data_IF_609981325956
#
_entry.id   IF_609981325956
#
_cell.length_a   1.000
_cell.length_b   1.000
_cell.length_c   1.000
_cell.angle_alpha   90.00
_cell.angle_beta   90.00
_cell.angle_gamma   90.00
#
_symmetry.space_group_name_H-M   'P 1'
#
loop_
_entity.id
_entity.type
_entity.pdbx_description
1 polymer ?
#
# COMPACT_ATOMS: atom_id res chain seq x y z
N UNK A 1 25.23 39.86 -46.33
CA UNK A 1 24.80 40.00 -43.99
C UNK A 1 24.83 38.58 -44.12
N UNK A 2 25.61 37.54 -43.40
CA UNK A 2 25.77 36.42 -42.59
C UNK A 2 25.05 36.53 -41.48
N UNK A 3 24.12 35.96 -40.97
CA UNK A 3 23.68 35.71 -39.45
C UNK A 3 24.26 34.49 -38.95
N UNK A 4 25.25 34.54 -38.37
CA UNK A 4 25.32 33.52 -37.06
C UNK A 4 25.15 33.16 -36.15
N UNK A 5 24.12 31.83 -36.29
CA UNK A 5 23.37 30.54 -34.88
C UNK A 5 24.48 30.54 -34.14
N UNK A 6 24.59 31.16 -32.95
CA UNK A 6 25.21 30.12 -31.78
C UNK A 6 24.85 29.46 -30.90
N UNK A 7 24.68 28.25 -31.61
CA UNK A 7 24.14 26.99 -30.35
C UNK A 7 24.88 26.93 -29.08
N UNK A 8 23.94 27.46 -27.67
CA UNK A 8 24.23 27.41 -26.68
C UNK A 8 23.78 25.87 -26.02
N UNK A 9 25.23 25.05 -26.29
CA UNK A 9 25.06 23.93 -25.28
C UNK A 9 25.17 23.75 -24.09
N UNK A 10 23.76 23.94 -23.08
CA UNK A 10 24.03 23.77 -21.61
C UNK A 10 24.36 22.59 -21.49
N UNK A 11 25.20 21.98 -20.80
CA UNK A 11 25.94 21.05 -20.43
C UNK A 11 25.26 20.97 -18.77
N UNK A 12 24.37 20.21 -18.86
CA UNK A 12 23.33 19.45 -17.57
C UNK A 12 24.40 18.23 -16.93
N UNK A 13 24.75 18.35 -15.87
CA UNK A 13 26.17 17.32 -15.40
C UNK A 13 24.67 16.70 -14.51
N UNK A 14 24.77 15.61 -14.66
CA UNK A 14 24.06 14.59 -13.88
C UNK A 14 24.29 14.69 -12.60
N UNK A 15 23.65 14.77 -11.50
CA UNK A 15 24.42 13.90 -10.06
C UNK A 15 24.39 12.50 -10.05
N UNK A 16 25.82 12.36 -9.91
CA UNK A 16 26.37 10.77 -9.66
C UNK A 16 25.66 10.52 -8.38
N UNK A 17 24.96 9.65 -8.38
CA UNK A 17 24.27 8.82 -7.25
C UNK A 17 25.14 7.85 -6.89
N UNK A 18 26.32 8.07 -5.69
CA UNK A 18 26.97 7.39 -4.88
C UNK A 18 25.72 6.26 -4.31
N UNK A 19 26.00 4.93 -4.74
CA UNK A 19 25.27 3.45 -4.28
C UNK A 19 26.32 3.73 -3.27
N UNK A 20 25.93 3.59 -1.54
CA UNK A 20 26.56 3.39 -0.81
C UNK A 20 25.67 2.02 -0.54
N UNK A 21 26.53 0.90 -0.50
CA UNK A 21 26.54 -0.16 -0.25
C UNK A 21 26.34 -0.19 1.06
N UNK A 22 25.42 -0.08 2.61
CA UNK A 22 25.71 -0.14 3.46
C UNK A 22 25.29 -1.70 4.14
N UNK A 23 25.75 -2.74 4.18
CA UNK A 23 26.37 -3.48 5.11
C UNK A 23 26.15 -3.58 6.21
N UNK A 24 24.55 -3.72 6.65
CA UNK A 24 24.35 -3.66 8.26
C UNK A 24 24.66 -5.30 9.07
N UNK A 25 25.93 -5.50 9.76
CA UNK A 25 26.16 -6.34 10.17
C UNK A 25 25.69 -6.49 11.52
N UNK A 26 24.23 -7.33 11.71
CA UNK A 26 23.49 -7.19 12.62
C UNK A 26 24.80 -8.60 13.66
N UNK A 27 25.23 -8.07 14.48
CA UNK A 27 25.64 -9.13 15.64
C UNK A 27 24.96 -9.47 16.68
N UNK A 28 24.01 -10.36 16.81
CA UNK A 28 23.05 -11.49 17.55
C UNK A 28 24.70 -11.68 18.84
N UNK A 29 23.87 -11.67 19.82
CA UNK A 29 24.86 -11.72 21.06
C UNK A 29 24.68 -12.99 21.55
N UNK A 30 25.26 -13.81 21.60
CA UNK A 30 25.65 -15.09 21.85
C UNK A 30 25.33 -15.13 23.22
N UNK A 31 24.07 -15.89 23.51
CA UNK A 31 23.59 -16.16 25.16
C UNK A 31 24.31 -17.84 25.14
N UNK A 32 25.72 -17.36 26.10
CA UNK A 32 26.19 -18.55 26.68
C UNK A 32 25.39 -18.95 27.67
N UNK A 33 25.01 -20.82 27.10
CA UNK A 33 23.97 -21.92 27.90
C UNK A 33 24.57 -22.05 28.79
N UNK A 34 24.59 -21.56 29.73
CA UNK A 34 25.64 -22.76 31.59
C UNK A 34 24.09 -23.52 31.67
N UNK A 35 24.50 -25.02 30.32
CA UNK A 35 23.72 -26.12 30.87
C UNK A 35 24.83 -26.97 32.38
N UNK A 36 23.65 -26.71 33.47
CA UNK A 36 24.28 -27.55 34.62
C UNK A 36 23.56 -28.82 34.27
N UNK A 37 24.73 -29.97 34.17
CA UNK A 37 24.51 -31.27 34.20
C UNK A 37 23.29 -31.71 35.64
N UNK A 38 21.72 -31.93 34.74
CA UNK A 38 20.93 -32.71 35.93
C UNK A 38 21.16 -33.91 35.18
N UNK A 39 21.18 -34.73 36.55
CA UNK A 39 21.17 -36.15 36.36
C UNK A 39 19.87 -36.77 35.74
N UNK A 40 19.44 -37.89 34.63
CA UNK A 40 18.41 -37.93 34.45
C UNK A 40 17.89 -39.58 35.58
N UNK A 41 16.48 -39.06 36.20
CA UNK A 41 15.58 -40.05 37.08
C UNK A 41 15.31 -41.14 35.92
N UNK A 42 15.16 -42.36 36.27
CA UNK A 42 14.54 -43.43 35.23
C UNK A 42 13.46 -43.73 35.04
N UNK A 43 12.56 -43.49 33.82
CA UNK A 43 11.38 -43.77 34.09
C UNK A 43 10.77 -42.66 33.01
N UNK A 44 10.79 -42.07 32.44
CA UNK A 44 10.22 -41.42 31.18
C UNK A 44 10.82 -41.82 29.45
N UNK A 45 9.46 -42.37 29.11
CA UNK A 45 9.82 -42.73 27.06
C UNK A 45 9.17 -41.58 26.54
N UNK A 46 10.56 -41.00 26.06
CA UNK A 46 10.48 -41.00 24.82
C UNK A 46 9.35 -39.75 24.49
N UNK A 47 9.73 -38.42 24.77
CA UNK A 47 9.74 -36.97 24.27
C UNK A 47 10.76 -36.52 24.20
N UNK A 48 11.17 -36.37 22.67
CA UNK A 48 12.49 -35.94 22.22
C UNK A 48 11.88 -34.19 21.82
N UNK A 49 12.07 -33.43 22.30
CA UNK A 49 11.79 -31.66 22.34
C UNK A 49 12.98 -31.20 21.21
N UNK A 50 14.10 -32.01 20.71
CA UNK A 50 15.05 -31.23 19.88
C UNK A 50 14.86 -30.98 18.80
N UNK A 51 13.64 -29.96 17.97
CA UNK A 51 13.54 -29.74 16.63
C UNK A 51 15.23 -30.10 15.90
N UNK A 52 15.43 -31.24 14.91
CA UNK A 52 16.44 -31.31 14.15
C UNK A 52 16.41 -29.91 13.71
N UNK A 53 18.07 -29.89 13.96
CA UNK A 53 18.79 -28.31 13.36
C UNK A 53 18.19 -28.03 11.93
N UNK A 54 18.16 -29.46 10.65
CA UNK A 54 17.36 -29.37 9.75
C UNK A 54 16.06 -28.78 9.65
N UNK A 55 15.58 -28.35 10.56
CA UNK A 55 14.45 -27.55 10.48
C UNK A 55 14.59 -26.53 10.43
N UNK A 56 15.53 -25.74 10.91
CA UNK A 56 16.36 -24.60 10.82
C UNK A 56 16.07 -23.66 9.47
N UNK A 57 16.77 -24.49 8.61
CA UNK A 57 16.79 -24.07 7.54
C UNK A 57 15.57 -23.23 6.60
N UNK A 58 14.20 -23.71 7.00
CA UNK A 58 13.09 -23.32 6.64
C UNK A 58 12.12 -21.71 7.17
N UNK A 59 13.47 -20.96 7.90
CA UNK A 59 13.49 -19.88 8.12
C UNK A 59 14.01 -19.46 6.56
N UNK A 60 12.58 -18.85 5.81
CA UNK A 60 13.26 -18.64 4.93
C UNK A 60 13.68 -16.76 5.22
N UNK A 61 14.79 -17.17 4.53
CA UNK A 61 15.40 -15.74 4.48
C UNK A 61 14.40 -14.36 3.22
N UNK A 62 14.14 -14.25 4.19
CA UNK A 62 13.09 -12.95 4.03
C UNK A 62 14.23 -11.72 3.19
N UNK A 63 13.54 -12.07 1.75
CA UNK A 63 14.72 -11.27 0.83
C UNK A 63 14.43 -9.61 0.99
N UNK A 64 15.67 -9.08 0.93
CA UNK A 64 15.51 -7.93 1.21
C UNK A 64 14.52 -7.09 0.23
N UNK A 65 14.55 -7.81 -1.18
CA UNK A 65 13.28 -6.91 -2.05
C UNK A 65 12.20 -6.94 -1.59
N UNK A 66 11.83 -8.37 -1.04
CA UNK A 66 10.46 -8.41 -0.28
C UNK A 66 10.27 -7.33 1.14
N UNK A 67 11.56 -7.21 1.55
CA UNK A 67 11.25 -6.43 3.01
C UNK A 67 11.13 -5.18 2.24
N UNK A 68 12.16 -4.66 1.28
CA UNK A 68 11.76 -3.15 0.34
C UNK A 68 10.47 -3.18 0.05
N UNK A 69 9.78 -3.96 -0.33
CA UNK A 69 8.68 -3.79 -0.98
C UNK A 69 7.14 -3.95 0.19
N UNK A 70 7.44 -4.25 1.22
CA UNK A 70 7.05 -4.40 2.64
C UNK A 70 6.61 -3.21 3.32
N UNK A 71 8.10 -2.53 3.02
CA UNK A 71 8.05 -1.46 3.56
C UNK A 71 7.45 -0.29 2.70
N UNK A 72 7.68 -0.49 1.36
CA UNK A 72 7.04 1.40 0.59
C UNK A 72 5.28 0.42 0.33
N UNK A 73 5.02 -0.42 0.92
CA UNK A 73 3.45 -0.88 0.88
C UNK A 73 3.16 0.24 1.75
N UNK A 74 3.55 -0.43 3.44
CA UNK A 74 3.38 -0.34 4.61
C UNK A 74 3.48 1.80 4.95
N UNK A 75 4.55 2.26 3.98
CA UNK A 75 4.68 3.61 4.10
C UNK A 75 3.33 4.16 3.07
N UNK A 76 2.70 3.45 2.56
CA UNK A 76 1.58 4.16 1.00
C UNK A 76 0.30 3.87 2.34
N UNK A 77 0.28 2.88 3.13
CA UNK A 77 -0.88 2.70 4.02
C UNK A 77 -0.80 3.48 4.97
N UNK A 78 -0.08 4.12 5.42
CA UNK A 78 0.14 5.06 6.43
C UNK A 78 0.16 6.61 5.84
N UNK A 79 0.29 7.13 4.69
CA UNK A 79 0.15 8.15 4.17
C UNK A 79 -1.24 8.47 3.79
N UNK A 80 -1.86 7.36 2.91
CA UNK A 80 -3.25 7.19 2.34
C UNK A 80 -4.31 7.22 3.61
N UNK A 81 -3.74 7.06 4.95
CA UNK A 81 -4.90 7.73 6.01
C UNK A 81 -5.20 8.94 6.62
N UNK A 82 -4.42 9.81 5.48
CA UNK A 82 -4.55 11.50 5.61
C UNK A 82 -5.23 11.72 4.26
N UNK A 83 -6.36 12.49 4.19
CA UNK A 83 -7.01 12.93 2.65
C UNK A 83 -6.06 13.65 1.76
N UNK A 84 -5.14 13.97 2.10
CA UNK A 84 -4.31 14.71 0.81
C UNK A 84 -2.99 13.28 0.32
N UNK A 85 -2.82 12.52 1.25
CA UNK A 85 -2.03 11.14 0.87
C UNK A 85 -3.04 10.15 0.49
N UNK A 86 -4.08 10.42 0.59
CA UNK A 86 -5.34 9.17 -0.45
C UNK A 86 -5.23 9.88 -1.65
N UNK A 87 -5.78 11.23 -2.20
CA UNK A 87 -5.65 11.92 -3.13
C UNK A 87 -4.34 11.98 -4.02
N UNK A 88 -3.35 11.39 -3.71
CA UNK A 88 -1.65 11.11 -4.01
C UNK A 88 -1.74 9.63 -4.44
N UNK A 89 -1.78 9.00 -3.46
CA UNK A 89 -2.10 7.35 -3.74
C UNK A 89 -3.10 6.65 -4.97
N UNK A 90 -4.65 8.22 -4.82
CA UNK A 90 -5.19 7.50 -6.08
C UNK A 90 -4.48 8.10 -7.49
N UNK A 91 -3.79 8.81 -7.66
CA UNK A 91 -3.68 9.57 -8.31
C UNK A 91 -2.48 8.67 -8.86
N UNK A 92 -1.55 8.01 -8.07
CA UNK A 92 -0.62 7.08 -8.52
C UNK A 92 -1.42 5.79 -9.20
N UNK A 93 -2.38 5.41 -8.03
CA UNK A 93 -2.88 4.20 -9.00
C UNK A 93 -3.48 4.28 -10.32
N UNK A 94 -4.37 5.80 -10.22
CA UNK A 94 -5.00 6.29 -11.75
C UNK A 94 -3.72 5.79 -12.47
N UNK A 95 -2.69 6.61 -12.61
CA UNK A 95 -1.69 6.72 -13.46
C UNK A 95 -1.21 5.20 -14.26
N UNK A 96 -0.70 3.98 -12.93
CA UNK A 96 -0.71 2.94 -13.36
C UNK A 96 -1.55 2.00 -13.88
N UNK A 97 -3.07 2.12 -13.50
CA UNK A 97 -4.07 0.92 -14.07
C UNK A 97 -5.25 1.75 -14.93
N UNK A 98 -4.96 2.38 -15.47
CA UNK A 98 -5.76 2.92 -16.05
C UNK A 98 -5.64 4.33 -17.06
N UNK A 99 -6.53 4.54 -18.07
CA UNK A 99 -6.12 5.69 -19.14
C UNK A 99 -6.66 7.31 -18.66
N UNK A 100 -7.29 7.18 -17.50
CA UNK A 100 -7.75 8.13 -17.35
C UNK A 100 -6.78 9.66 -17.09
N UNK A 101 -7.42 10.89 -17.54
CA UNK A 101 -6.55 12.24 -17.98
C UNK A 101 -6.91 12.68 -16.32
N UNK A 102 -5.86 13.57 -16.12
CA UNK A 102 -6.02 14.64 -14.87
C UNK A 102 -7.92 15.20 -14.45
N UNK A 103 -8.19 15.24 -15.57
CA UNK A 103 -9.77 15.96 -15.60
C UNK A 103 -10.61 15.01 -15.06
N UNK A 104 -10.39 13.57 -15.39
CA UNK A 104 -10.77 12.53 -14.78
C UNK A 104 -10.72 12.49 -13.26
N UNK A 105 -9.33 12.35 -12.78
CA UNK A 105 -8.94 12.50 -11.41
C UNK A 105 -9.86 13.94 -10.56
N UNK A 106 -9.97 15.17 -11.54
CA UNK A 106 -10.96 16.16 -10.61
C UNK A 106 -12.24 15.71 -10.14
N UNK A 107 -12.53 14.93 -11.09
CA UNK A 107 -14.22 14.68 -11.14
C UNK A 107 -13.86 13.56 -10.17
N UNK A 108 -13.22 12.54 -9.75
CA UNK A 108 -13.04 11.74 -8.74
C UNK A 108 -12.60 12.19 -7.48
N UNK A 109 -11.92 13.69 -7.44
CA UNK A 109 -11.70 14.29 -6.27
C UNK A 109 -13.60 15.03 -5.71
N UNK A 110 -14.11 15.45 -6.58
CA UNK A 110 -15.38 16.28 -5.94
C UNK A 110 -16.48 15.30 -5.73
N UNK A 111 -15.91 13.81 -6.45
CA UNK A 111 -17.17 12.77 -5.78
C UNK A 111 -16.97 12.20 -4.50
N UNK A 112 -15.55 11.67 -3.94
CA UNK A 112 -15.06 11.53 -2.95
C UNK A 112 -14.65 12.84 -1.69
N UNK A 113 -15.24 13.81 -2.06
CA UNK A 113 -14.68 14.90 -1.21
C UNK A 113 -16.35 14.79 -0.43
N UNK A 114 -17.84 14.73 -2.01
CA UNK A 114 -18.87 14.49 -1.12
C UNK A 114 -18.86 13.17 -0.58
N UNK A 115 -18.81 12.39 -0.77
CA UNK A 115 -18.89 10.89 0.18
C UNK A 115 -18.70 10.96 1.80
N UNK A 116 -16.85 11.67 1.54
CA UNK A 116 -16.44 11.06 2.71
C UNK A 116 -15.61 12.47 3.14
N UNK A 117 -14.72 13.11 2.38
CA UNK A 117 -13.83 13.90 2.58
C UNK A 117 -12.41 13.19 2.41
N UNK A 118 -12.93 12.20 1.29
CA UNK A 118 -11.36 11.14 1.78
C UNK A 118 -11.21 10.64 2.95
N UNK A 119 -12.22 10.61 4.08
CA UNK A 119 -11.97 9.54 5.37
C UNK A 119 -11.87 8.36 5.09
N UNK A 120 -11.32 7.82 5.18
CA UNK A 120 -11.26 6.70 5.69
C UNK A 120 -11.89 5.60 6.49
N UNK A 121 -12.21 6.34 7.69
CA UNK A 121 -12.76 5.42 8.72
C UNK A 121 -14.59 6.38 8.39
N UNK A 122 -14.84 7.15 7.33
CA UNK A 122 -16.19 7.50 7.38
C UNK A 122 -17.10 6.18 7.15
N UNK A 123 -18.52 6.52 7.65
CA UNK A 123 -19.07 5.28 8.25
C UNK A 123 -20.54 6.02 8.64
N UNK A 124 -21.61 5.73 7.30
CA UNK A 124 -23.35 6.38 7.24
C UNK A 124 -23.75 5.66 8.54
N UNK A 125 -24.22 6.21 9.43
CA UNK A 125 -24.95 5.50 10.70
C UNK A 125 -26.20 4.72 10.50
N UNK A 126 -26.78 5.28 9.40
CA UNK A 126 -27.87 4.65 8.95
C UNK A 126 -27.64 3.71 7.64
N UNK A 127 -26.90 3.73 6.63
CA UNK A 127 -27.37 2.90 5.65
C UNK A 127 -26.23 2.09 5.86
N UNK A 128 -24.68 1.97 6.72
CA UNK A 128 -23.73 1.34 6.73
C UNK A 128 -22.90 1.51 5.89
N UNK A 129 -22.90 2.46 5.14
CA UNK A 129 -21.85 3.17 3.94
C UNK A 129 -20.70 3.66 4.66
N UNK A 130 -19.38 2.95 4.22
CA UNK A 130 -18.08 3.17 4.67
C UNK A 130 -17.07 3.40 3.97
N UNK A 131 -16.01 4.37 4.47
CA UNK A 131 -14.92 4.86 3.51
C UNK A 131 -14.82 5.76 2.66
N UNK A 132 -13.61 5.68 1.84
CA UNK A 132 -13.85 6.75 0.61
C UNK A 132 -14.60 7.38 -0.19
N UNK A 133 -14.89 5.88 -0.50
CA UNK A 133 -15.92 5.62 -1.74
C UNK A 133 -17.16 5.62 -1.58
N UNK A 134 -17.07 5.13 0.00
CA UNK A 134 -18.96 4.90 1.20
C UNK A 134 -19.41 3.71 0.12
N UNK A 135 -18.71 2.75 0.64
CA UNK A 135 -19.06 1.05 0.26
C UNK A 135 -20.59 0.80 0.53
N UNK A 136 -21.46 0.27 -0.20
CA UNK A 136 -22.62 -0.05 0.25
C UNK A 136 -22.97 -1.81 -0.23
N UNK A 137 -23.33 -2.50 0.41
CA UNK A 137 -22.09 -2.99 1.91
C UNK A 137 -21.13 -2.74 1.69
N UNK A 138 -20.58 -2.26 2.58
CA UNK A 138 -19.12 -2.02 3.07
C UNK A 138 -18.21 -3.52 2.95
N UNK A 139 -18.86 -4.46 2.93
CA UNK A 139 -17.92 -6.22 2.37
C UNK A 139 -17.86 -6.63 1.35
N UNK A 140 -18.33 -5.55 0.21
CA UNK A 140 -17.95 -5.65 -0.87
C UNK A 140 -16.15 -5.14 -1.17
N UNK A 141 -15.85 -4.49 -0.89
CA UNK A 141 -14.42 -4.47 -0.42
C UNK A 141 -13.72 -5.56 -0.31
N UNK A 142 -13.78 -6.41 -0.02
CA UNK A 142 -13.47 -8.02 0.57
C UNK A 142 -12.44 -8.29 -0.85
N UNK A 143 -13.31 -8.30 -1.95
CA UNK A 143 -12.57 -8.78 -3.22
C UNK A 143 -11.61 -8.15 -3.90
N UNK A 144 -10.81 -7.21 -3.00
CA UNK A 144 -9.41 -6.56 -3.04
C UNK A 144 -8.91 -6.66 -1.66
N UNK A 145 -8.92 -6.72 -0.95
CA UNK A 145 -8.46 -7.02 0.44
C UNK A 145 -9.59 -7.20 2.10
N UNK A 146 -9.28 -8.21 2.41
CA UNK A 146 -10.14 -8.12 3.99
C UNK A 146 -9.58 -6.82 4.62
N UNK A 147 -8.85 -6.62 4.48
CA UNK A 147 -8.06 -5.34 5.35
C UNK A 147 -8.57 -3.81 5.11
N UNK A 148 -9.73 -3.72 4.66
CA UNK A 148 -10.31 -2.67 4.25
C UNK A 148 -11.11 -1.61 5.11
N UNK A 149 -11.17 -2.07 6.41
CA UNK A 149 -11.48 -1.56 7.62
C UNK A 149 -10.62 -0.56 7.71
N UNK A 150 -9.07 -0.80 8.11
CA UNK A 150 -8.06 -0.50 8.50
C UNK A 150 -7.06 0.12 6.95
N UNK A 151 -7.20 0.03 6.29
CA UNK A 151 -6.62 -0.14 4.80
C UNK A 151 -7.04 0.79 3.80
N UNK A 152 -6.65 2.13 3.81
CA UNK A 152 -7.53 3.40 2.77
C UNK A 152 -6.68 2.77 1.44
N UNK A 153 -5.74 2.46 1.17
CA UNK A 153 -5.44 2.01 -0.02
C UNK A 153 -5.88 0.48 -0.78
N UNK A 154 -6.79 -0.31 0.29
CA UNK A 154 -7.41 -1.33 -0.29
C UNK A 154 -9.10 -0.97 -0.54
N UNK A 155 -9.25 0.57 0.05
CA UNK A 155 -10.82 1.53 -0.08
C UNK A 155 -10.73 2.06 -1.46
N UNK A 156 -9.60 2.84 -1.65
CA UNK A 156 -9.31 3.41 -2.79
C UNK A 156 -9.16 2.77 -3.87
N UNK A 157 -8.20 1.48 -3.83
CA UNK A 157 -8.05 0.20 -4.89
C UNK A 157 -9.88 -0.34 -5.48
N UNK A 158 -10.96 -0.61 -4.56
CA UNK A 158 -11.72 -1.01 -4.43
C UNK A 158 -13.42 0.19 -5.36
N UNK A 159 -13.06 1.55 -5.16
CA UNK A 159 -13.36 2.57 -5.11
C UNK A 159 -13.24 2.84 -7.21
N UNK A 160 -11.99 2.78 -7.32
CA UNK A 160 -11.46 3.16 -9.15
C UNK A 160 -12.13 1.65 -9.76
N UNK A 161 -11.63 0.11 -9.12
CA UNK A 161 -12.34 -0.71 -9.66
C UNK A 161 -13.78 -0.48 -10.27
N UNK A 162 -14.66 -0.09 -8.79
CA UNK A 162 -15.99 -0.06 -9.03
C UNK A 162 -16.25 1.15 -10.05
N UNK A 163 -16.12 2.48 -10.16
CA UNK A 163 -15.78 3.33 -10.92
C UNK A 163 -15.80 2.97 -12.59
N UNK A 164 -15.07 2.06 -12.75
CA UNK A 164 -14.40 1.62 -13.98
C UNK A 164 -15.86 0.14 -14.56
N UNK A 165 -15.77 -0.30 -13.74
CA UNK A 165 -16.86 -1.06 -14.01
C UNK A 165 -18.14 -1.32 -14.43
N UNK A 166 -18.72 -0.05 -13.21
CA UNK A 166 -20.14 0.78 -13.69
C UNK A 166 -20.25 1.86 -14.09
N UNK A 167 -19.54 3.00 -14.54
CA UNK A 167 -19.29 4.20 -14.78
C UNK A 167 -18.61 4.53 -16.05
N UNK A 168 -17.05 3.66 -16.39
CA UNK A 168 -16.24 3.81 -17.03
C UNK A 168 -15.31 4.77 -16.94
N UNK A 169 -16.22 5.94 -16.61
CA UNK A 169 -14.85 6.58 -16.16
C UNK A 169 -15.85 7.76 -14.51
N UNK A 170 -14.54 8.36 -14.17
CA UNK A 170 -14.61 9.17 -12.96
C UNK A 170 -16.05 10.38 -13.26
N UNK A 171 -15.58 11.01 -13.82
CA UNK A 171 -16.64 12.01 -14.56
C UNK A 171 -18.29 11.25 -14.69
N UNK A 172 -18.26 10.29 -15.53
CA UNK A 172 -19.73 9.47 -15.83
C UNK A 172 -20.04 9.41 -14.23
N UNK A 173 -19.43 8.89 -13.43
CA UNK A 173 -19.88 8.75 -12.14
C UNK A 173 -20.26 9.97 -11.31
N UNK A 174 -19.18 10.97 -11.21
CA UNK A 174 -19.72 12.36 -10.73
C UNK A 174 -21.04 12.77 -11.16
N UNK A 175 -21.12 12.96 -12.58
CA UNK A 175 -22.23 13.15 -13.60
C UNK A 175 -23.76 12.69 -12.67
N UNK A 176 -23.25 11.05 -12.63
CA UNK A 176 -24.83 10.43 -12.04
C UNK A 176 -25.01 11.28 -10.66
N UNK A 177 -24.24 11.09 -9.46
CA UNK A 177 -23.53 11.80 -8.50
C UNK A 177 -25.03 12.70 -8.37
N UNK A 178 -24.43 14.15 -8.91
CA UNK A 178 -25.14 15.15 -9.46
C UNK A 178 -26.45 15.27 -9.62
N UNK A 179 -27.12 13.93 -10.39
CA UNK A 179 -28.46 14.01 -10.79
C UNK A 179 -28.69 12.90 -9.42
N UNK A 180 -28.24 12.35 -8.46
CA UNK A 180 -29.30 11.54 -7.56
C UNK A 180 -28.68 11.70 -6.27
N UNK A 181 -27.35 12.16 -6.23
CA UNK A 181 -27.02 11.93 -4.53
C UNK A 181 -26.87 10.57 -4.26
N UNK A 182 -26.43 9.76 -5.15
CA UNK A 182 -25.53 8.66 -4.86
C UNK A 182 -25.09 8.16 -6.87
N UNK A 183 -24.10 7.41 -6.52
CA UNK A 183 -23.65 6.49 -7.80
C UNK A 183 -23.05 4.92 -7.30
#
# INVERSE_FOLDING_TARGET
MTAACLAFFLFISEPAYASSNLTFSVTIPSVASNLESTTPLPGQEGFDPTPSLLELDAVKTVDASAMALLSVASRQVDLARQPDGAREIAKSLIAANYTWSEKQFTCLDQLWTKESHWNYKARNKVSGAHGIAQALPATKMEIVGTDWRTNPVTQITWGLKYIKERYNTPCAAWSKFKRSNWY
#
